data_IF_909160875929
#
_entry.id   IF_909160875929
#
_cell.length_a   1.000
_cell.length_b   1.000
_cell.length_c   1.000
_cell.angle_alpha   90.00
_cell.angle_beta   90.00
_cell.angle_gamma   90.00
#
_symmetry.space_group_name_H-M   'P 1'
#
loop_
_entity.id
_entity.type
_entity.pdbx_description
1 polymer ?
#
# COMPACT_ATOMS: atom_id res chain seq x y z
N UNK A 1 -5.56 -3.42 -10.79
CA UNK A 1 -4.68 -4.17 -9.64
C UNK A 1 -3.22 -2.98 -9.97
N UNK A 2 -2.57 -2.32 -9.43
CA UNK A 2 -2.03 -1.21 -9.44
C UNK A 2 -0.32 -1.82 -8.89
N UNK A 3 1.04 -1.40 -10.06
CA UNK A 3 2.12 -1.61 -8.86
C UNK A 3 1.87 -1.36 -7.39
N UNK A 4 1.70 -0.14 -6.84
CA UNK A 4 1.77 0.65 -5.86
C UNK A 4 0.81 -0.37 -4.83
N UNK A 5 -0.75 -1.04 -5.33
CA UNK A 5 -1.50 -1.96 -4.87
C UNK A 5 -0.50 -3.05 -4.09
N UNK A 6 0.25 -3.69 -5.25
CA UNK A 6 1.00 -4.85 -4.93
C UNK A 6 2.32 -4.91 -3.92
N UNK A 7 2.76 -3.53 -3.95
CA UNK A 7 3.79 -3.02 -3.00
C UNK A 7 2.84 -3.44 -1.36
N UNK A 8 1.74 -2.64 -1.45
CA UNK A 8 1.57 -2.66 0.20
C UNK A 8 1.12 -3.89 0.45
N UNK A 9 0.08 -4.85 -0.51
CA UNK A 9 -0.24 -6.04 -0.15
C UNK A 9 0.99 -6.93 0.05
N UNK A 10 2.10 -7.46 -0.41
CA UNK A 10 3.17 -7.34 -0.26
C UNK A 10 3.90 -7.17 1.41
N UNK A 11 3.93 -6.01 1.70
CA UNK A 11 4.31 -5.53 2.72
C UNK A 11 3.33 -6.23 4.24
N UNK A 12 2.13 -5.76 3.84
CA UNK A 12 1.19 -6.39 5.16
C UNK A 12 1.43 -7.66 5.00
N UNK A 13 1.13 -8.41 4.13
CA UNK A 13 1.82 -9.66 4.04
C UNK A 13 2.33 -10.32 4.90
N UNK A 14 3.68 -9.38 4.15
CA UNK A 14 5.37 -9.70 5.30
C UNK A 14 4.87 -9.61 6.51
N UNK A 15 4.28 -8.79 6.84
CA UNK A 15 4.13 -8.22 8.05
C UNK A 15 3.41 -9.04 8.81
N UNK A 16 2.99 -10.18 8.18
CA UNK A 16 1.99 -11.54 9.11
C UNK A 16 0.48 -11.02 8.95
N UNK A 17 -0.13 -9.96 8.62
CA UNK A 17 -1.20 -9.60 8.24
C UNK A 17 -1.89 -10.46 7.61
N UNK A 18 -3.44 -10.97 7.29
CA UNK A 18 -4.04 -11.37 6.77
C UNK A 18 -4.86 -10.01 5.76
N UNK A 19 -4.44 -10.24 4.55
CA UNK A 19 -5.02 -8.94 3.01
C UNK A 19 -5.81 -9.58 2.16
N UNK A 20 -6.70 -8.58 1.97
CA UNK A 20 -7.92 -8.83 0.75
C UNK A 20 -7.70 -8.03 0.47
N UNK A 21 -8.22 -7.95 -1.35
CA UNK A 21 -7.93 -7.11 -2.03
C UNK A 21 -8.75 -6.95 -3.21
N UNK A 22 -8.97 -5.79 -3.73
CA UNK A 22 -10.24 -5.70 -5.09
C UNK A 22 -11.32 -6.48 -4.87
N UNK A 23 -11.81 -6.41 -3.33
CA UNK A 23 -12.99 -6.69 -2.80
C UNK A 23 -14.48 -5.94 -3.22
N UNK A 24 -15.16 -7.03 -4.03
CA UNK A 24 -16.51 -6.16 -4.34
C UNK A 24 -17.39 -6.18 -3.62
N UNK A 25 -17.82 -5.29 -3.50
CA UNK A 25 -19.08 -5.10 -2.21
C UNK A 25 -20.22 -4.70 -2.28
N UNK A 26 -21.67 -5.17 -1.49
CA UNK A 26 -22.85 -4.83 -1.69
C UNK A 26 -23.14 -5.34 -3.04
N UNK A 27 -23.27 -6.68 -3.32
CA UNK A 27 -24.21 -7.12 -4.82
C UNK A 27 -25.66 -6.31 -4.56
N UNK A 28 -26.03 -6.21 -5.67
CA UNK A 28 -27.30 -5.51 -6.11
C UNK A 28 -28.30 -6.38 -6.90
N UNK A 29 -29.60 -6.83 -6.43
CA UNK A 29 -30.47 -7.36 -7.13
C UNK A 29 -30.80 -7.37 -8.81
N UNK A 30 -30.21 -5.96 -9.31
CA UNK A 30 -29.78 -6.75 -11.24
C UNK A 30 -28.35 -7.34 -11.49
N UNK A 31 -27.79 -7.99 -10.56
CA UNK A 31 -26.69 -7.73 -10.72
C UNK A 31 -25.50 -6.75 -10.64
N UNK A 32 -23.75 -6.74 -10.44
CA UNK A 32 -23.22 -5.84 -9.99
C UNK A 32 -23.20 -5.64 -8.68
N UNK A 33 -21.93 -4.80 -8.81
CA UNK A 33 -22.31 -4.06 -6.54
C UNK A 33 -22.00 -2.92 -6.86
N UNK A 34 -21.76 -2.13 -5.54
CA UNK A 34 -21.79 -1.27 -5.28
C UNK A 34 -21.10 -0.86 -5.26
N UNK A 35 -19.73 -0.99 -4.85
CA UNK A 35 -18.52 -0.72 -4.68
C UNK A 35 -17.25 -1.85 -5.37
N UNK A 36 -16.32 -1.43 -4.88
CA UNK A 36 -14.67 -2.26 -5.04
C UNK A 36 -13.65 -1.60 -4.44
N UNK A 37 -13.45 -2.30 -3.48
CA UNK A 37 -12.77 -2.01 -2.01
C UNK A 37 -11.23 -2.33 -2.52
N UNK A 38 -9.83 -1.33 -2.31
CA UNK A 38 -8.50 -1.82 -3.24
C UNK A 38 -7.53 -2.19 -2.23
N UNK A 39 -7.16 -2.17 -1.14
CA UNK A 39 -6.99 -3.11 -0.35
C UNK A 39 -7.05 -3.09 1.20
N UNK A 40 -7.54 -4.52 2.00
CA UNK A 40 -8.06 -4.18 3.32
C UNK A 40 -6.99 -5.14 3.82
N UNK A 41 -6.76 -4.71 5.55
CA UNK A 41 -5.62 -5.57 5.78
C UNK A 41 -6.31 -5.95 7.58
N UNK A 42 -6.55 -7.33 8.09
CA UNK A 42 -6.67 -7.33 9.07
C UNK A 42 -5.14 -7.74 10.11
N UNK A 43 -4.56 -6.70 10.46
CA UNK A 43 -3.64 -6.97 12.24
C UNK A 43 -4.39 -7.36 13.32
N UNK A 44 -3.97 -8.93 13.64
CA UNK A 44 -4.38 -9.15 14.69
C UNK A 44 -3.74 -9.09 15.65
N UNK A 45 -2.50 -8.83 15.34
CA UNK A 45 -1.11 -8.49 16.54
C UNK A 45 -2.14 -6.66 17.06
N UNK A 46 -2.14 -6.02 16.35
CA UNK A 46 -2.80 -4.71 17.12
C UNK A 46 -3.73 -4.53 16.96
N UNK A 47 -4.61 -5.19 16.79
CA UNK A 47 -6.47 -5.23 16.94
C UNK A 47 -6.67 -4.09 15.52
N UNK A 48 -6.11 -4.02 14.91
CA UNK A 48 -6.67 -2.68 13.98
C UNK A 48 -7.49 -3.64 12.14
N UNK A 49 -8.12 -2.83 12.12
CA UNK A 49 -8.64 -3.23 10.26
C UNK A 49 -8.12 -2.34 9.66
N UNK A 50 -7.46 -2.33 8.46
CA UNK A 50 -6.99 -0.58 7.78
C UNK A 50 -7.61 -1.06 6.17
N UNK A 51 -8.21 -0.01 6.12
CA UNK A 51 -8.57 0.28 4.69
C UNK A 51 -8.23 1.51 3.91
N UNK A 52 -7.21 0.66 2.93
CA UNK A 52 -6.28 1.31 2.05
C UNK A 52 -6.52 1.70 0.52
N UNK A 53 -6.77 3.08 0.14
CA UNK A 53 -7.31 3.27 -1.05
C UNK A 53 -6.25 4.34 -1.89
N UNK A 54 -5.25 3.26 -2.54
CA UNK A 54 -4.01 3.87 -3.29
C UNK A 54 -4.66 4.52 -4.19
N UNK A 55 -4.10 5.72 -5.01
CA UNK A 55 -4.19 6.23 -6.25
C UNK A 55 -3.01 7.26 -6.37
N UNK A 56 -3.06 6.95 -8.23
CA UNK A 56 -2.01 8.12 -8.58
C UNK A 56 -2.86 8.83 -9.58
N UNK A 57 -3.80 8.72 -9.26
CA UNK A 57 -4.61 10.38 -10.22
C UNK A 57 -4.13 11.82 -9.92
N UNK A 58 -4.30 12.76 -10.69
CA UNK A 58 -4.09 14.28 -10.57
C UNK A 58 -5.72 14.70 -10.35
N UNK A 59 -6.70 14.26 -9.90
CA UNK A 59 -7.58 14.64 -10.02
C UNK A 59 -7.76 16.21 -9.22
N UNK A 60 -8.68 17.08 -9.31
CA UNK A 60 -8.90 18.01 -8.09
C UNK A 60 -9.45 17.60 -6.71
N UNK A 61 -9.62 18.16 -5.69
CA UNK A 61 -9.60 18.18 -4.42
C UNK A 61 -10.93 17.44 -4.13
N UNK A 62 -12.06 18.64 -4.56
CA UNK A 62 -13.28 18.20 -4.91
C UNK A 62 -13.96 16.89 -5.42
N UNK A 63 -13.15 16.24 -5.95
CA UNK A 63 -13.38 15.02 -7.15
C UNK A 63 -12.71 13.70 -6.30
N UNK A 64 -11.94 13.53 -5.61
CA UNK A 64 -11.08 12.76 -4.89
C UNK A 64 -12.09 12.92 -3.30
N UNK A 65 -12.40 14.04 -3.10
CA UNK A 65 -13.68 13.92 -1.99
C UNK A 65 -14.56 13.10 -2.13
N UNK A 66 -15.75 13.43 -3.13
CA UNK A 66 -16.35 12.69 -3.62
C UNK A 66 -16.33 11.17 -4.19
N UNK A 67 -15.36 10.72 -4.81
CA UNK A 67 -14.82 9.47 -4.96
C UNK A 67 -14.50 8.58 -3.69
N UNK A 68 -13.58 8.93 -2.90
CA UNK A 68 -13.17 8.44 -1.65
C UNK A 68 -14.20 8.00 -0.63
N UNK A 69 -14.94 9.31 -0.44
CA UNK A 69 -16.37 9.03 0.50
C UNK A 69 -17.26 8.12 -0.03
N UNK A 70 -17.44 7.90 -1.20
CA UNK A 70 -18.36 6.31 -1.49
C UNK A 70 -17.56 5.32 -0.93
N UNK A 71 -16.21 4.98 -1.27
CA UNK A 71 -15.31 4.22 -1.14
C UNK A 71 -15.05 3.69 0.56
N UNK A 72 -15.08 4.66 1.04
CA UNK A 72 -15.08 4.63 2.59
C UNK A 72 -15.90 4.65 3.65
N UNK A 73 -17.47 4.43 2.75
CA UNK A 73 -18.76 4.61 3.24
C UNK A 73 -18.90 3.12 2.77
N UNK A 74 -18.76 2.94 1.39
CA UNK A 74 -18.83 1.49 1.24
C UNK A 74 -17.69 0.27 2.48
N UNK A 75 -16.36 0.88 2.76
CA UNK A 75 -15.66 0.38 3.52
C UNK A 75 -16.42 -0.23 5.03
N UNK A 76 -16.93 1.04 5.71
CA UNK A 76 -17.55 1.04 6.63
C UNK A 76 -18.51 -0.07 6.86
N UNK A 77 -19.23 -0.09 6.02
CA UNK A 77 -20.49 -1.04 5.57
C UNK A 77 -20.05 -1.93 5.63
N UNK A 78 -19.34 -2.56 4.62
CA UNK A 78 -19.20 -4.21 4.33
C UNK A 78 -17.95 -4.32 4.82
N UNK A 79 -16.64 -4.13 5.45
CA UNK A 79 -15.25 -4.63 5.88
C UNK A 79 -15.87 -5.69 6.79
N UNK A 80 -16.76 -4.96 7.94
CA UNK A 80 -16.70 -5.70 9.55
C UNK A 80 -17.96 -6.88 8.92
N UNK A 81 -19.11 -6.70 7.84
CA UNK A 81 -19.99 -7.84 7.86
C UNK A 81 -19.63 -8.83 6.51
N UNK A 82 -18.74 -8.53 5.83
CA UNK A 82 -18.94 -9.38 4.24
C UNK A 82 -17.41 -9.64 4.19
N UNK A 83 -16.60 -8.81 4.65
CA UNK A 83 -15.22 -9.16 4.45
C UNK A 83 -14.64 -9.91 5.54
N UNK A 84 -14.67 -9.28 6.55
CA UNK A 84 -14.24 -10.09 7.92
C UNK A 84 -15.36 -9.90 9.13
N UNK A 85 -16.21 -10.66 9.18
CA UNK A 85 -17.44 -11.10 9.53
C UNK A 85 -17.03 -11.43 11.28
N UNK A 86 -15.82 -12.14 11.22
CA UNK A 86 -15.54 -12.71 12.56
C UNK A 86 -14.86 -12.25 12.96
N UNK A 87 -14.08 -10.79 12.76
CA UNK A 87 -13.58 -9.99 13.85
C UNK A 87 -14.40 -9.17 14.55
N UNK A 88 -14.26 -8.90 15.77
CA UNK A 88 -15.42 -8.49 16.22
C UNK A 88 -15.13 -7.17 16.48
N UNK A 89 -16.28 -6.02 16.35
CA UNK A 89 -16.77 -4.70 16.01
C UNK A 89 -15.81 -3.97 17.03
N UNK A 90 -15.24 -4.51 18.20
CA UNK A 90 -14.14 -3.55 19.18
C UNK A 90 -13.07 -3.04 18.15
N UNK A 91 -12.64 -4.28 16.88
CA UNK A 91 -11.58 -3.82 16.37
C UNK A 91 -12.20 -2.93 15.69
N UNK A 92 -10.64 -1.61 15.80
CA UNK A 92 -10.58 -0.42 15.07
C UNK A 92 -10.67 -0.80 13.37
N UNK A 93 -11.61 0.40 12.86
CA UNK A 93 -11.55 0.32 11.54
C UNK A 93 -10.78 1.39 11.03
N UNK A 94 -9.45 1.61 10.59
CA UNK A 94 -9.04 2.87 10.47
C UNK A 94 -8.53 3.03 8.41
N UNK A 95 -8.59 4.05 8.04
CA UNK A 95 -9.28 4.24 6.45
C UNK A 95 -8.09 5.31 6.45
N UNK A 96 -7.38 4.96 5.22
CA UNK A 96 -6.04 5.54 4.42
C UNK A 96 -6.51 5.56 3.01
N UNK A 97 -6.34 7.33 2.84
CA UNK A 97 -6.19 7.48 1.19
C UNK A 97 -4.18 7.93 0.67
N UNK A 98 -3.97 7.24 -0.14
CA UNK A 98 -2.71 7.35 -0.47
C UNK A 98 -2.38 7.82 -1.64
N UNK A 99 -1.80 9.21 -1.48
CA UNK A 99 -1.92 9.67 -3.24
C UNK A 99 -0.75 10.50 -3.06
N UNK A 100 -0.19 10.58 -4.51
CA UNK A 100 1.11 11.05 -5.07
C UNK A 100 1.59 12.47 -4.10
N UNK A 101 0.80 13.47 -3.68
CA UNK A 101 1.24 14.36 -3.32
C UNK A 101 -0.02 14.76 -2.37
N UNK A 102 0.15 15.37 -1.50
CA UNK A 102 -0.74 15.95 -0.36
C UNK A 102 -0.15 17.17 0.37
N UNK A 103 -0.78 18.23 0.24
CA UNK A 103 -0.05 19.55 0.77
C UNK A 103 -0.31 19.59 2.18
N UNK A 104 0.85 20.24 3.21
CA UNK A 104 0.70 20.27 4.64
C UNK A 104 -0.45 20.36 5.61
N UNK A 105 -1.68 20.93 4.86
CA UNK A 105 -3.20 21.31 5.24
C UNK A 105 -3.88 19.79 5.13
N UNK A 106 -3.37 19.09 3.90
CA UNK A 106 -4.79 18.07 3.49
C UNK A 106 -4.64 16.73 4.08
N UNK A 107 -4.51 16.74 5.85
CA UNK A 107 -4.18 15.51 6.26
C UNK A 107 -5.69 14.13 6.34
N UNK A 108 -6.57 15.22 5.79
CA UNK A 108 -7.70 14.57 5.84
C UNK A 108 -8.70 14.18 4.56
N UNK A 109 -9.44 13.21 4.08
CA UNK A 109 -10.02 13.16 2.79
C UNK A 109 -11.18 11.99 2.91
N UNK A 110 -12.18 12.67 2.98
CA UNK A 110 -13.59 11.92 3.06
C UNK A 110 -14.06 10.88 4.56
N UNK A 111 -13.42 11.63 5.30
CA UNK A 111 -13.13 11.61 7.00
C UNK A 111 -12.12 9.97 6.78
N UNK A 112 -10.96 9.88 6.41
CA UNK A 112 -10.03 9.19 6.34
C UNK A 112 -8.56 10.02 6.62
N UNK A 113 -7.38 9.21 6.93
CA UNK A 113 -6.12 9.89 7.35
C UNK A 113 -5.36 9.54 5.02
N UNK A 114 -5.06 11.07 5.57
CA UNK A 114 -4.21 10.78 3.90
C UNK A 114 -3.32 11.12 4.04
N UNK A 115 -2.27 9.51 3.57
CA UNK A 115 -1.04 9.60 3.43
C UNK A 115 -0.64 10.06 2.21
N UNK A 116 1.12 10.15 1.51
CA UNK A 116 1.65 10.59 -0.21
C UNK A 116 2.02 8.72 0.21
N UNK A 117 2.38 8.48 -1.31
CA UNK A 117 2.82 7.25 -2.15
C UNK A 117 4.26 7.19 -1.55
N UNK A 118 4.92 8.75 -1.18
CA UNK A 118 6.16 8.68 -0.58
C UNK A 118 6.18 7.80 0.55
N UNK A 119 5.44 8.67 1.78
CA UNK A 119 4.92 8.52 2.86
C UNK A 119 5.40 6.67 3.10
N UNK A 120 4.24 6.14 2.58
CA UNK A 120 4.20 4.67 2.33
C UNK A 120 5.22 4.01 2.14
N UNK A 121 5.67 4.00 0.91
CA UNK A 121 6.92 3.58 0.42
C UNK A 121 8.30 4.09 1.24
N UNK A 122 8.34 4.53 1.98
CA UNK A 122 9.21 5.33 3.30
C UNK A 122 9.06 4.08 4.31
N UNK A 123 7.76 3.83 4.76
CA UNK A 123 7.30 3.07 5.52
C UNK A 123 8.11 1.75 5.58
N UNK A 124 7.67 1.12 4.16
CA UNK A 124 7.85 -0.05 3.66
C UNK A 124 9.41 -0.15 3.85
N UNK A 125 10.42 0.53 3.31
CA UNK A 125 11.54 0.92 3.29
C UNK A 125 12.47 0.84 4.36
N UNK A 126 11.67 1.59 5.46
CA UNK A 126 12.67 1.28 6.49
C UNK A 126 12.39 0.04 7.39
N UNK A 127 11.02 -0.17 6.79
CA UNK A 127 10.62 -1.98 7.77
C UNK A 127 12.18 -2.70 7.03
N UNK A 128 12.13 -2.61 5.51
CA UNK A 128 12.70 -3.18 4.87
C UNK A 128 14.38 -3.66 4.93
N UNK A 129 14.83 -2.08 5.34
CA UNK A 129 16.13 -1.56 5.79
C UNK A 129 16.39 -2.35 7.24
N UNK A 130 15.65 -2.32 8.00
CA UNK A 130 15.13 -2.82 9.62
C UNK A 130 15.36 -4.21 9.73
N UNK A 131 14.86 -4.83 8.46
CA UNK A 131 15.02 -6.43 8.77
C UNK A 131 16.81 -7.02 8.19
N UNK A 132 17.43 -5.50 7.63
CA UNK A 132 18.93 -6.29 7.15
C UNK A 132 19.69 -6.84 5.97
N UNK A 133 20.75 -7.35 5.98
CA UNK A 133 21.38 -7.81 4.61
C UNK A 133 20.59 -9.06 3.99
N UNK A 134 20.27 -9.46 2.80
CA UNK A 134 20.04 -10.40 2.19
C UNK A 134 21.02 -12.08 2.77
N UNK A 135 21.75 -11.58 2.73
CA UNK A 135 23.00 -12.77 3.29
C UNK A 135 22.03 -13.14 4.85
N UNK A 136 21.75 -12.22 5.39
CA UNK A 136 22.08 -12.85 6.85
C UNK A 136 20.11 -13.01 7.30
N UNK A 137 18.75 -12.50 6.24
CA UNK A 137 18.11 -12.06 6.52
C UNK A 137 17.03 -11.95 5.54
N UNK A 138 17.17 -12.84 4.27
CA UNK A 138 16.40 -12.55 3.44
C UNK A 138 14.53 -12.53 3.05
N UNK A 139 14.07 -11.58 2.55
CA UNK A 139 13.34 -11.43 2.24
C UNK A 139 12.60 -12.76 1.33
N UNK A 140 11.80 -13.24 1.98
CA UNK A 140 10.78 -14.95 1.16
C UNK A 140 10.63 -14.56 -0.36
N UNK A 141 10.90 -15.43 -1.05
CA UNK A 141 10.79 -15.05 -2.72
C UNK A 141 10.01 -14.74 -3.04
N UNK A 142 8.30 -15.32 -2.55
CA UNK A 142 7.40 -14.73 -2.79
C UNK A 142 6.50 -13.28 -2.63
N UNK A 143 7.52 -12.70 -2.10
CA UNK A 143 7.72 -10.99 -1.63
C UNK A 143 8.97 -10.17 -2.72
N UNK A 144 8.12 -10.37 -4.08
CA UNK A 144 9.56 -9.93 -4.75
C UNK A 144 9.60 -8.44 -4.98
N UNK A 145 8.96 -7.76 -4.76
CA UNK A 145 9.31 -6.53 -4.72
C UNK A 145 9.73 -5.77 -3.69
N UNK A 146 9.27 -6.03 -2.25
CA UNK A 146 10.11 -6.28 -1.06
C UNK A 146 11.55 -6.75 -1.33
N UNK A 147 11.65 -7.96 -1.45
CA UNK A 147 13.23 -8.46 -1.99
C UNK A 147 13.89 -7.66 -2.34
N UNK A 148 13.16 -7.05 -3.42
CA UNK A 148 14.10 -6.20 -4.40
C UNK A 148 14.46 -4.85 -3.75
N UNK A 149 13.70 -4.35 -2.96
CA UNK A 149 13.99 -3.08 -2.26
C UNK A 149 14.69 -3.41 -1.17
N UNK A 150 15.07 -4.98 -0.54
CA UNK A 150 16.09 -4.88 0.06
C UNK A 150 17.50 -4.90 -0.39
N UNK A 151 17.32 -5.75 -1.86
CA UNK A 151 18.87 -5.51 -2.22
C UNK A 151 19.24 -4.11 -2.96
N UNK A 152 18.00 -3.29 -2.96
CA UNK A 152 18.66 -1.97 -3.24
C UNK A 152 18.85 -1.26 -2.19
N UNK A 153 18.04 -1.60 -0.66
CA UNK A 153 18.57 -0.46 -0.05
C UNK A 153 19.43 -0.97 1.53
N UNK A 154 19.76 -2.35 1.08
CA UNK A 154 20.36 -3.08 2.50
C UNK A 154 21.85 -4.07 1.50
N UNK A 155 21.37 -4.27 0.15
CA UNK A 155 22.47 -5.02 -0.55
C UNK A 155 22.36 -6.69 0.05
N UNK A 156 22.52 -7.68 -0.45
CA UNK A 156 23.28 -9.17 -0.80
C UNK A 156 24.34 -9.09 0.51
N UNK A 157 25.24 -8.63 1.02
CA UNK A 157 26.30 -8.38 1.71
C UNK A 157 26.53 -7.16 2.24
N UNK A 158 25.74 -5.85 1.46
CA UNK A 158 25.79 -4.70 1.82
C UNK A 158 25.50 -3.54 0.49
N UNK A 159 25.45 -2.85 0.84
CA UNK A 159 25.11 -1.53 -0.57
C UNK A 159 26.72 -1.15 -0.31
N UNK A 160 26.84 -0.88 -1.94
CA UNK A 160 28.08 -0.42 -2.94
C UNK A 160 27.65 1.47 -2.52
N UNK A 161 28.06 1.90 -1.90
CA UNK A 161 27.97 3.63 -1.97
C UNK A 161 29.18 4.15 -2.97
N UNK A 162 29.75 3.68 -3.27
CA UNK A 162 30.95 4.14 -3.95
C UNK A 162 30.67 3.85 -5.41
N UNK A 163 30.59 5.35 -6.70
CA UNK A 163 30.30 4.87 -7.69
C UNK A 163 31.29 3.88 -8.24
N UNK A 164 30.76 3.00 -8.77
CA UNK A 164 32.01 2.10 -9.53
C UNK A 164 32.13 2.71 -11.00
N UNK A 165 33.00 2.05 -11.59
CA UNK A 165 33.85 2.16 -12.79
C UNK A 165 32.93 2.53 -13.57
N UNK A 166 31.86 1.90 -13.86
CA UNK A 166 31.11 1.66 -15.09
C UNK A 166 29.93 3.00 -14.80
N UNK A 167 29.61 3.73 -13.91
CA UNK A 167 29.04 4.54 -13.87
C UNK A 167 29.50 5.87 -14.79
N UNK A 168 31.04 5.71 -14.52
CA UNK A 168 31.44 7.04 -15.48
C UNK A 168 31.02 6.64 -17.31
N UNK A 169 30.59 5.31 -17.58
CA UNK A 169 30.07 5.10 -18.98
C UNK A 169 29.04 5.61 -19.17
N UNK A 170 28.89 7.24 -19.92
CA UNK A 170 27.60 7.54 -20.48
C UNK A 170 27.12 6.60 -21.24
N UNK A 171 25.93 5.84 -21.66
CA UNK A 171 25.37 5.38 -22.06
C UNK A 171 25.73 6.17 -23.69
N UNK A 172 26.07 5.48 -24.88
CA UNK A 172 26.36 6.72 -26.23
C UNK A 172 25.09 6.68 -26.53
N UNK A 173 24.07 7.55 -26.60
CA UNK A 173 23.53 8.46 -27.46
C UNK A 173 23.39 7.84 -28.40
N UNK A 174 22.45 6.41 -28.59
CA UNK A 174 21.64 6.30 -30.34
C UNK A 174 21.05 7.36 -30.88
N UNK A 175 21.80 8.68 -30.96
CA UNK A 175 21.01 9.36 -31.86
C UNK A 175 20.80 8.68 -33.09
N UNK A 176 19.57 8.47 -32.96
CA UNK A 176 18.19 8.38 -34.55
C UNK A 176 17.42 9.70 -34.46
#
# INVERSE_FOLDING_TARGET
MSHLENLIIEYYRWCGCDVRHNQKVGPRERGGWEMELDVIVHDAKNSTLLHLEPSLDAMSWAKREARFTKKFEAGRKYIPTDIFPSVPSSVKLEQIAILISAGPARQRLAGADVWTVDEMVARIRDSVRAKGIAARAAIPEQFPLLRTIQFVTSGYYGVVEAAPEWANQTPETNRR
#
